data_IF_502004033870
#
_entry.id   IF_502004033870
#
_cell.length_a   1.000
_cell.length_b   1.000
_cell.length_c   1.000
_cell.angle_alpha   90.00
_cell.angle_beta   90.00
_cell.angle_gamma   90.00
#
_symmetry.space_group_name_H-M   'P 1'
#
loop_
_entity.id
_entity.type
_entity.pdbx_description
1 polymer ?
#
# COMPACT_ATOMS: atom_id res chain seq x y z
N UNK A 1 5.95 36.22 4.69
CA UNK A 1 7.06 35.24 5.18
C UNK A 1 6.50 33.81 5.87
N UNK A 2 7.10 32.62 5.66
CA UNK A 2 6.04 31.01 5.80
C UNK A 2 6.53 31.34 7.26
N UNK A 3 6.53 30.67 8.78
CA UNK A 3 6.88 30.34 10.07
C UNK A 3 6.44 28.58 10.27
N UNK A 4 7.90 27.86 10.94
CA UNK A 4 7.65 26.60 11.13
C UNK A 4 6.51 26.26 12.73
N UNK A 5 5.55 25.40 11.79
CA UNK A 5 4.43 25.20 12.98
C UNK A 5 4.75 24.22 14.04
N UNK A 6 5.97 24.13 14.27
CA UNK A 6 6.09 23.32 14.99
C UNK A 6 7.03 24.18 16.18
N UNK A 7 8.02 25.18 16.25
CA UNK A 7 8.52 26.38 16.83
C UNK A 7 8.38 27.75 16.37
N UNK A 8 7.91 28.17 15.62
CA UNK A 8 7.35 29.52 15.20
C UNK A 8 8.69 30.09 14.64
N UNK A 9 9.29 29.61 14.62
CA UNK A 9 11.14 29.90 13.91
C UNK A 9 10.37 30.45 12.18
N UNK A 10 11.53 30.98 11.14
CA UNK A 10 11.51 31.06 9.87
C UNK A 10 11.48 29.58 9.44
N UNK A 11 11.14 29.97 7.93
CA UNK A 11 11.34 28.71 7.45
C UNK A 11 11.93 29.50 5.76
N UNK A 12 12.87 28.32 5.22
CA UNK A 12 13.19 28.50 3.82
C UNK A 12 12.78 27.50 2.97
N UNK A 13 12.84 27.70 1.34
CA UNK A 13 12.08 26.87 0.59
C UNK A 13 13.24 25.87 0.51
N UNK A 14 12.93 24.70 0.69
CA UNK A 14 13.74 23.23 0.40
C UNK A 14 14.02 22.76 -1.17
N UNK A 15 15.26 22.68 -1.71
CA UNK A 15 15.52 22.35 -2.76
C UNK A 15 14.74 20.78 -3.25
N UNK A 16 14.98 20.11 -4.73
CA UNK A 16 14.16 19.36 -5.59
C UNK A 16 14.93 18.08 -4.59
N UNK A 17 13.78 17.06 -3.68
CA UNK A 17 13.81 15.81 -3.34
C UNK A 17 14.00 16.45 -1.60
N UNK A 18 13.39 17.34 -1.02
CA UNK A 18 13.71 18.14 0.28
C UNK A 18 11.83 18.46 0.52
N UNK A 19 12.06 18.23 2.00
CA UNK A 19 10.65 18.90 2.44
C UNK A 19 10.16 20.38 1.90
N UNK A 20 9.33 20.87 1.36
CA UNK A 20 8.90 21.87 0.60
C UNK A 20 9.57 23.08 1.52
N UNK A 21 9.13 23.17 3.39
CA UNK A 21 9.58 24.29 3.95
C UNK A 21 10.88 23.29 5.25
N UNK A 22 11.71 23.96 5.13
CA UNK A 22 12.97 23.77 6.08
C UNK A 22 13.61 24.77 6.84
N UNK A 23 12.98 24.31 8.40
CA UNK A 23 13.28 25.16 9.61
C UNK A 23 14.70 25.84 9.95
N UNK A 24 15.08 27.14 10.24
CA UNK A 24 16.19 27.71 10.10
C UNK A 24 16.55 27.49 11.51
N UNK A 25 15.98 27.14 12.11
CA UNK A 25 15.84 26.42 13.61
C UNK A 25 16.55 24.76 14.04
N UNK A 26 17.74 25.00 13.85
CA UNK A 26 18.72 23.67 14.28
C UNK A 26 18.35 23.11 14.87
N UNK A 27 17.89 23.40 16.15
CA UNK A 27 16.88 22.19 17.08
C UNK A 27 15.73 21.86 17.31
N UNK A 28 14.85 22.35 15.58
CA UNK A 28 13.43 22.39 15.19
C UNK A 28 14.30 20.59 14.24
N UNK A 29 12.93 19.61 15.06
CA UNK A 29 13.03 18.68 13.44
C UNK A 29 12.98 19.13 12.37
N UNK A 30 11.86 19.82 11.98
CA UNK A 30 11.72 20.71 10.64
C UNK A 30 13.21 20.84 10.04
N UNK A 31 14.12 21.32 10.59
CA UNK A 31 15.54 22.18 10.01
C UNK A 31 15.62 20.87 9.37
N UNK A 32 16.05 19.14 9.45
CA UNK A 32 15.97 18.16 9.00
C UNK A 32 15.60 18.22 7.42
N UNK A 33 16.32 18.45 6.52
CA UNK A 33 15.17 18.78 5.04
C UNK A 33 14.44 17.14 4.48
N UNK A 34 14.79 16.28 5.25
CA UNK A 34 14.40 15.00 4.73
C UNK A 34 13.60 14.39 5.95
N UNK A 35 12.85 15.50 6.48
CA UNK A 35 12.09 15.42 7.96
C UNK A 35 10.66 14.65 7.53
N UNK A 36 9.71 15.38 6.33
CA UNK A 36 9.08 14.77 5.69
C UNK A 36 9.07 13.40 5.09
N UNK A 37 10.37 13.44 4.49
CA UNK A 37 10.16 11.78 4.22
C UNK A 37 10.34 11.06 5.32
N UNK A 38 11.42 11.21 6.23
CA UNK A 38 11.51 9.98 7.30
C UNK A 38 10.06 9.87 7.63
N UNK A 39 9.08 10.99 8.23
CA UNK A 39 8.31 10.80 9.17
C UNK A 39 7.16 9.95 8.24
N UNK A 40 7.03 10.37 7.21
CA UNK A 40 6.05 9.18 6.04
C UNK A 40 6.61 7.82 6.26
N UNK A 41 7.94 7.92 6.11
CA UNK A 41 8.44 6.48 6.17
C UNK A 41 8.10 5.70 7.17
N UNK A 42 8.34 6.19 8.43
CA UNK A 42 7.85 5.70 9.78
C UNK A 42 6.56 5.38 10.09
N UNK A 43 5.57 6.49 9.34
CA UNK A 43 4.46 6.00 9.59
C UNK A 43 3.73 4.89 8.69
N UNK A 44 4.45 4.49 7.30
CA UNK A 44 4.34 3.62 6.29
C UNK A 44 4.66 1.89 6.88
N UNK A 45 5.72 2.66 7.12
CA UNK A 45 6.43 1.00 7.74
C UNK A 45 5.66 -0.19 8.19
N UNK A 46 5.09 -0.16 8.97
CA UNK A 46 4.22 -1.17 10.13
C UNK A 46 3.05 -1.47 9.27
N UNK A 47 2.89 -0.77 7.79
CA UNK A 47 1.59 -1.27 7.20
C UNK A 47 2.72 -2.17 6.13
N UNK A 48 3.78 -1.56 5.91
CA UNK A 48 4.52 -3.09 4.67
C UNK A 48 4.74 -4.33 5.19
N UNK A 49 5.66 -4.39 6.52
CA UNK A 49 5.82 -5.61 7.66
C UNK A 49 4.64 -5.97 7.64
N UNK A 50 3.39 -5.68 7.38
CA UNK A 50 2.43 -6.31 7.06
C UNK A 50 1.56 -7.00 6.09
N UNK A 51 1.75 -6.14 5.08
CA UNK A 51 1.52 -6.00 3.70
C UNK A 51 2.32 -7.59 3.21
N UNK A 52 3.26 -7.31 3.73
CA UNK A 52 4.21 -8.97 3.35
C UNK A 52 3.59 -10.32 3.99
N UNK A 53 3.09 -9.84 4.83
CA UNK A 53 2.72 -11.23 5.42
C UNK A 53 1.33 -11.98 4.76
N UNK A 54 0.71 -11.04 4.04
CA UNK A 54 -0.79 -11.28 2.76
C UNK A 54 -0.32 -11.20 1.46
N UNK A 55 0.68 -11.26 1.08
CA UNK A 55 1.37 -11.19 -0.03
C UNK A 55 1.82 -12.70 -0.31
N UNK A 56 2.04 -13.68 0.16
CA UNK A 56 1.95 -14.79 -0.48
C UNK A 56 0.76 -15.87 0.47
N UNK A 57 0.92 -16.89 -0.48
CA UNK A 57 0.09 -17.93 0.35
C UNK A 57 0.31 -19.56 0.30
N UNK A 58 0.33 -20.47 0.08
CA UNK A 58 0.41 -21.87 -0.04
C UNK A 58 1.15 -22.59 -1.15
N UNK A 59 -0.13 -21.95 -2.37
CA UNK A 59 0.64 -21.97 -3.64
C UNK A 59 1.25 -21.52 -4.20
N UNK A 60 1.58 -20.14 -3.96
CA UNK A 60 2.26 -18.99 -4.73
C UNK A 60 2.32 -17.63 -3.94
N UNK A 61 2.02 -16.64 -4.88
CA UNK A 61 2.22 -15.13 -4.47
C UNK A 61 1.44 -14.01 -4.88
N UNK A 62 0.98 -12.80 -4.06
CA UNK A 62 -0.08 -12.31 -4.64
C UNK A 62 0.70 -10.77 -4.67
N UNK A 63 0.94 -10.23 -5.94
CA UNK A 63 1.54 -8.71 -6.00
C UNK A 63 0.17 -7.78 -6.13
N UNK A 64 0.00 -7.08 -5.07
CA UNK A 64 -1.08 -6.23 -4.68
C UNK A 64 -0.47 -4.67 -5.41
N UNK A 65 -1.90 -4.44 -6.49
CA UNK A 65 -1.58 -3.14 -7.05
C UNK A 65 -2.49 -2.02 -6.36
N UNK A 66 -1.37 -0.90 -6.07
CA UNK A 66 -2.25 0.00 -5.46
C UNK A 66 -3.03 0.92 -6.17
N UNK A 67 -3.23 0.65 -7.38
CA UNK A 67 -3.92 1.78 -8.40
C UNK A 67 -4.80 0.72 -8.87
N UNK A 68 -6.13 1.05 -8.69
CA UNK A 68 -7.64 0.49 -9.39
C UNK A 68 -7.67 0.60 -10.98
N UNK A 69 -6.98 0.08 -11.71
CA UNK A 69 -6.82 -0.16 -13.30
C UNK A 69 -7.89 -1.01 -13.61
N UNK A 70 -8.34 -2.14 -13.06
CA UNK A 70 -8.78 -2.88 -13.25
C UNK A 70 -9.85 -3.20 -12.26
N UNK A 71 -10.10 -3.00 -11.19
CA UNK A 71 -11.03 -2.85 -10.03
C UNK A 71 -10.45 -2.34 -8.67
N UNK A 72 -11.13 -2.48 -7.67
CA UNK A 72 -11.15 -2.16 -6.34
C UNK A 72 -9.64 -3.37 -5.68
N UNK A 73 -8.91 -3.59 -5.27
CA UNK A 73 -8.30 -4.47 -5.21
C UNK A 73 -7.38 -5.29 -5.86
N UNK A 74 -7.21 -4.94 -7.11
CA UNK A 74 -6.40 -5.88 -8.43
C UNK A 74 -5.08 -6.39 -7.68
N UNK A 75 -4.78 -7.56 -8.21
CA UNK A 75 -3.34 -8.05 -7.99
C UNK A 75 -3.43 -8.89 -9.00
N UNK A 76 -1.48 -9.43 -9.17
CA UNK A 76 -0.81 -10.20 -9.88
C UNK A 76 -1.36 -11.25 -9.14
N UNK A 77 -1.33 -12.46 -9.23
CA UNK A 77 -1.52 -13.94 -8.54
C UNK A 77 -0.61 -14.74 -9.40
N UNK A 78 0.52 -14.97 -8.60
CA UNK A 78 2.14 -16.18 -9.28
C UNK A 78 1.91 -17.55 -8.82
N UNK A 79 1.23 -18.21 -9.43
CA UNK A 79 1.87 -19.60 -9.02
C UNK A 79 2.74 -20.15 -8.95
N UNK A 80 3.14 -21.26 -7.88
CA UNK A 80 4.70 -21.80 -7.80
C UNK A 80 5.25 -22.66 -9.00
N UNK A 81 3.95 -22.94 -9.78
CA UNK A 81 4.33 -23.39 -11.13
C UNK A 81 4.29 -22.35 -12.64
N UNK A 82 4.63 -21.25 -12.00
CA UNK A 82 4.61 -20.12 -12.94
C UNK A 82 3.68 -19.51 -13.33
N UNK A 83 2.27 -20.26 -13.40
CA UNK A 83 1.45 -19.28 -13.92
C UNK A 83 1.18 -18.24 -13.22
N UNK A 84 0.42 -17.33 -14.07
CA UNK A 84 0.26 -15.50 -13.64
C UNK A 84 -1.11 -15.63 -14.14
N UNK A 85 -2.21 -14.85 -13.00
CA UNK A 85 -3.28 -14.80 -13.60
C UNK A 85 -3.88 -12.91 -12.84
N UNK A 86 -4.70 -12.48 -13.60
CA UNK A 86 -5.71 -11.24 -12.49
C UNK A 86 -5.93 -11.60 -11.43
N UNK A 87 -5.93 -11.62 -10.34
CA UNK A 87 -7.68 -11.20 -9.45
C UNK A 87 -7.87 -9.57 -8.90
N UNK A 88 -8.97 -9.62 -9.17
CA UNK A 88 -9.39 -8.90 -8.47
C UNK A 88 -11.27 -8.24 -8.08
N UNK A 89 -11.24 -7.52 -6.72
CA UNK A 89 -12.46 -7.20 -6.57
C UNK A 89 -13.79 -6.65 -7.11
N UNK A 90 -14.88 -7.33 -7.56
CA UNK A 90 -16.13 -6.37 -8.58
C UNK A 90 -17.41 -6.56 -7.46
N UNK A 91 -17.76 -5.99 -7.11
CA UNK A 91 -19.64 -5.51 -6.12
C UNK A 91 -19.04 -6.80 -4.93
N UNK A 92 -18.25 -7.08 -4.34
CA UNK A 92 -18.04 -7.95 -3.65
C UNK A 92 -17.51 -9.33 -3.86
N UNK A 93 -17.34 -9.65 -5.31
CA UNK A 93 -17.17 -10.70 -5.91
C UNK A 93 -15.34 -10.73 -6.59
N UNK A 94 -14.69 -12.15 -5.92
CA UNK A 94 -13.24 -12.15 -6.28
C UNK A 94 -13.48 -12.63 -7.99
N UNK A 95 -12.74 -11.76 -9.18
CA UNK A 95 -12.55 -12.29 -10.06
C UNK A 95 -11.20 -12.76 -10.35
N UNK A 96 -11.17 -14.18 -10.76
CA UNK A 96 -11.98 -14.91 -11.55
C UNK A 96 -12.91 -16.08 -10.77
N UNK A 97 -12.46 -16.11 -9.48
CA UNK A 97 -12.82 -17.23 -8.53
C UNK A 97 -14.68 -17.26 -8.35
N UNK A 98 -14.96 -16.30 -8.45
CA UNK A 98 -16.45 -16.18 -8.14
C UNK A 98 -17.65 -15.74 -9.50
N UNK A 99 -16.86 -16.36 -10.50
CA UNK A 99 -17.72 -16.25 -12.06
C UNK A 99 -16.98 -17.16 -12.69
N UNK A 100 -18.13 -17.98 -13.67
CA UNK A 100 -18.15 -19.00 -14.36
C UNK A 100 -17.21 -19.50 -14.84
N UNK A 101 -16.54 -18.12 -15.75
CA UNK A 101 -14.91 -18.39 -16.35
C UNK A 101 -13.97 -18.85 -15.76
N UNK A 102 -13.98 -18.95 -14.20
CA UNK A 102 -13.15 -19.56 -13.34
C UNK A 102 -12.60 -21.02 -14.08
N UNK A 103 -13.46 -21.61 -14.17
CA UNK A 103 -13.16 -23.35 -14.73
C UNK A 103 -12.59 -23.64 -15.94
N UNK A 104 -13.00 -22.49 -16.90
CA UNK A 104 -12.66 -22.16 -18.33
C UNK A 104 -11.04 -21.74 -18.44
N UNK A 105 -10.18 -21.17 -17.03
CA UNK A 105 -9.06 -20.54 -17.13
C UNK A 105 -7.76 -21.96 -17.00
N UNK A 106 -8.41 -22.94 -16.64
CA UNK A 106 -7.12 -24.52 -16.44
C UNK A 106 -6.51 -24.30 -15.32
N UNK A 107 -6.63 -22.99 -14.53
CA UNK A 107 -5.72 -23.04 -13.34
C UNK A 107 -5.93 -23.69 -12.53
N UNK A 108 -4.63 -24.19 -12.30
CA UNK A 108 -4.37 -25.63 -10.75
C UNK A 108 -4.45 -25.11 -9.78
N UNK A 109 -5.65 -24.86 -9.19
CA UNK A 109 -5.66 -24.50 -7.22
C UNK A 109 -6.74 -25.31 -6.89
N UNK A 110 -5.96 -25.62 -5.62
CA UNK A 110 -7.13 -26.23 -4.75
C UNK A 110 -8.09 -25.35 -3.95
N UNK A 111 -9.16 -25.80 -3.44
CA UNK A 111 -10.04 -25.27 -2.94
C UNK A 111 -9.30 -24.29 -1.87
N UNK A 112 -8.42 -24.84 -0.69
CA UNK A 112 -7.73 -23.81 0.37
C UNK A 112 -6.81 -22.90 -0.43
N UNK A 113 -5.91 -22.78 -1.13
CA UNK A 113 -5.45 -21.98 -1.80
C UNK A 113 -6.34 -20.47 -2.20
N UNK A 114 -7.31 -20.79 -3.14
CA UNK A 114 -8.49 -19.83 -3.66
C UNK A 114 -9.13 -19.11 -1.86
N UNK A 115 -9.04 -19.99 -1.17
CA UNK A 115 -9.42 -19.71 0.39
C UNK A 115 -8.55 -18.43 0.72
N UNK A 116 -7.33 -18.74 1.17
CA UNK A 116 -6.32 -17.91 1.12
C UNK A 116 -6.01 -16.56 0.57
N UNK A 117 -6.40 -16.96 -0.92
CA UNK A 117 -6.03 -16.03 -1.77
C UNK A 117 -7.49 -14.60 -1.84
N UNK A 118 -8.43 -15.19 -1.21
CA UNK A 118 -9.62 -14.30 -1.24
C UNK A 118 -9.94 -13.37 0.22
N UNK A 119 -9.05 -14.42 1.05
CA UNK A 119 -8.58 -13.69 2.53
C UNK A 119 -7.40 -13.32 2.54
N UNK A 120 -6.25 -13.17 2.39
CA UNK A 120 -5.39 -12.61 1.71
C UNK A 120 -5.91 -10.70 1.14
N UNK A 121 -6.04 -11.36 -0.44
CA UNK A 121 -6.92 -9.74 -0.65
C UNK A 121 -7.67 -8.84 -0.18
N UNK A 122 -8.70 -9.39 0.81
CA UNK A 122 -9.24 -8.81 1.65
C UNK A 122 -8.10 -7.73 2.93
N UNK A 123 -7.25 -8.70 3.73
CA UNK A 123 -6.59 -7.94 4.31
C UNK A 123 -6.04 -7.19 3.89
N UNK A 124 -5.56 -7.07 2.16
CA UNK A 124 -4.43 -5.99 1.44
C UNK A 124 -5.45 -5.47 1.31
N UNK A 125 -6.32 -5.23 0.87
CA UNK A 125 -7.52 -4.29 0.68
C UNK A 125 -7.74 -3.35 1.76
N UNK A 126 -7.96 -4.09 2.98
CA UNK A 126 -8.31 -3.02 4.19
C UNK A 126 -6.74 -2.50 4.72
N UNK A 127 -5.89 -3.07 4.76
CA UNK A 127 -4.75 -2.30 4.93
C UNK A 127 -4.15 -1.13 3.99
N UNK A 128 -4.19 -0.86 2.63
CA UNK A 128 -3.94 -0.58 1.98
C UNK A 128 -4.86 0.52 2.27
N UNK A 129 -6.37 0.91 2.88
CA UNK A 129 -7.36 1.63 2.68
C UNK A 129 -7.16 1.94 4.24
N UNK A 130 -6.48 1.55 5.39
CA UNK A 130 -6.15 1.93 6.56
C UNK A 130 -4.72 2.83 6.71
N UNK A 131 -3.70 2.82 5.30
CA UNK A 131 -2.63 3.33 5.00
C UNK A 131 -3.09 4.44 4.50
N UNK A 132 -3.68 4.28 3.60
CA UNK A 132 -4.42 5.93 2.75
C UNK A 132 -4.58 6.99 3.80
N UNK A 133 -5.81 6.25 5.14
CA UNK A 133 -5.90 7.05 5.96
C UNK A 133 -4.99 7.57 7.19
N UNK A 134 -3.96 7.30 7.25
CA UNK A 134 -3.22 7.40 8.07
C UNK A 134 -1.80 8.40 7.77
N UNK A 135 -1.90 8.33 6.37
CA UNK A 135 -0.84 9.32 5.14
C UNK A 135 -2.04 10.11 5.54
N UNK A 136 -3.16 10.51 5.29
CA UNK A 136 -4.00 11.73 5.03
C UNK A 136 -4.27 12.46 6.53
N UNK A 137 -4.03 11.83 7.32
CA UNK A 137 -3.90 12.59 8.79
C UNK A 137 -2.77 12.96 9.48
N UNK A 138 -1.80 11.93 8.73
CA UNK A 138 -0.24 12.91 9.37
C UNK A 138 0.02 13.80 8.34
N UNK A 139 -0.28 13.72 6.75
CA UNK A 139 -0.14 15.56 6.41
C UNK A 139 -0.64 16.24 6.71
N UNK A 140 -1.66 16.59 7.40
CA UNK A 140 -2.61 17.57 8.06
C UNK A 140 -2.33 18.01 9.52
N UNK A 141 -1.00 16.91 9.76
CA UNK A 141 -0.65 17.33 11.11
C UNK A 141 0.99 17.64 11.06
#
# INVERSE_FOLDING_TARGET
>A
MSYCELCGSFVREGDYGQSKYICENMNCERANPYWASKKRNELIKPFLEEIEKYSSFSQGVIDFHDVRWIGDGSAEIKLNDGTEFMCHVKKDKFNPFDFPHFEELEINLDEGAIKEIKENMSNLINLHEEMRKVIKKGIRQ
#
